data_IF_315086769869
#
_entry.id   IF_315086769869
#
_cell.length_a   1.000
_cell.length_b   1.000
_cell.length_c   1.000
_cell.angle_alpha   90.00
_cell.angle_beta   90.00
_cell.angle_gamma   90.00
#
_symmetry.space_group_name_H-M   'P 1'
#
loop_
_entity.id
_entity.type
_entity.pdbx_description
1 polymer ?
#
# COMPACT_ATOMS: atom_id res chain seq x y z
N UNK A 1 33.30 -1.66 -29.16
CA UNK A 1 33.24 -1.03 -28.12
C UNK A 1 31.98 -0.33 -27.40
N UNK A 2 31.39 0.68 -28.82
CA UNK A 2 30.12 1.86 -28.91
C UNK A 2 29.13 0.60 -28.55
N UNK A 3 29.19 -0.29 -29.32
CA UNK A 3 27.98 -1.35 -28.96
C UNK A 3 27.54 -1.70 -27.62
N UNK A 4 28.68 -1.91 -26.80
CA UNK A 4 28.27 -2.51 -25.35
C UNK A 4 28.12 -1.04 -24.44
N UNK A 5 28.65 -0.20 -25.15
CA UNK A 5 28.30 1.13 -23.93
C UNK A 5 26.98 1.59 -24.67
N UNK A 6 25.96 1.31 -25.77
CA UNK A 6 25.09 1.97 -25.79
C UNK A 6 24.17 0.61 -25.44
N UNK A 7 24.97 -0.30 -25.27
CA UNK A 7 23.61 -1.46 -24.51
C UNK A 7 23.38 -0.99 -22.99
N UNK A 8 24.91 -0.57 -22.05
CA UNK A 8 24.50 -0.40 -21.09
C UNK A 8 23.72 1.12 -21.05
N UNK A 9 23.76 2.13 -21.73
CA UNK A 9 22.80 3.12 -21.81
C UNK A 9 21.30 3.04 -21.45
N UNK A 10 20.94 1.87 -23.04
CA UNK A 10 19.68 2.06 -22.84
C UNK A 10 18.99 0.91 -21.79
N UNK A 11 20.29 0.16 -20.69
CA UNK A 11 19.71 -0.56 -19.65
C UNK A 11 19.22 0.40 -18.54
N UNK A 12 20.26 1.42 -18.18
CA UNK A 12 20.29 2.66 -17.54
C UNK A 12 19.32 3.25 -17.20
N UNK A 13 18.78 3.93 -19.12
CA UNK A 13 17.43 4.69 -19.19
C UNK A 13 16.26 4.00 -18.56
N UNK A 14 16.44 2.55 -18.94
CA UNK A 14 14.99 1.50 -19.04
C UNK A 14 14.64 1.77 -17.14
N UNK A 15 15.88 1.13 -16.21
CA UNK A 15 16.40 1.45 -15.04
C UNK A 15 15.22 2.82 -14.61
N UNK A 16 15.64 3.40 -14.64
CA UNK A 16 15.80 4.89 -14.55
C UNK A 16 13.52 5.34 -14.24
N UNK A 17 13.60 4.61 -15.70
CA UNK A 17 11.91 4.75 -16.06
C UNK A 17 11.08 3.37 -15.08
N UNK A 18 11.69 2.90 -14.59
CA UNK A 18 11.21 1.87 -13.96
C UNK A 18 10.81 2.14 -12.35
N UNK A 19 11.84 2.97 -12.19
CA UNK A 19 11.57 3.07 -10.69
C UNK A 19 10.60 4.59 -10.64
N UNK A 20 11.00 5.61 -11.74
CA UNK A 20 10.16 6.63 -11.86
C UNK A 20 8.35 5.60 -11.98
N UNK A 21 7.80 4.53 -12.48
CA UNK A 21 6.79 4.19 -12.26
C UNK A 21 6.45 3.86 -11.35
N UNK A 22 7.07 2.94 -10.78
CA UNK A 22 7.21 2.06 -9.35
C UNK A 22 6.85 3.12 -7.96
N UNK A 23 7.54 4.19 -7.89
CA UNK A 23 7.44 5.77 -7.08
C UNK A 23 5.58 6.06 -7.58
N UNK A 24 5.44 6.25 -8.81
CA UNK A 24 4.29 6.91 -9.40
C UNK A 24 3.41 6.00 -8.66
N UNK A 25 3.06 4.54 -8.82
CA UNK A 25 2.34 3.64 -8.41
C UNK A 25 1.98 3.93 -6.94
N UNK A 26 2.93 3.27 -6.28
CA UNK A 26 3.30 3.61 -4.76
C UNK A 26 2.57 4.88 -4.47
N UNK A 27 3.09 5.98 -4.92
CA UNK A 27 2.50 7.46 -4.08
C UNK A 27 0.76 7.33 -4.96
N UNK A 28 0.15 6.51 -6.17
CA UNK A 28 -1.19 6.74 -6.24
C UNK A 28 -1.92 5.52 -5.22
N UNK A 29 -1.17 4.64 -4.52
CA UNK A 29 -1.65 4.04 -3.68
C UNK A 29 -1.67 4.41 -2.45
N UNK A 30 -0.64 5.24 -2.11
CA UNK A 30 -0.91 5.99 -1.09
C UNK A 30 -2.09 6.55 -1.02
N UNK A 31 -2.48 8.11 -1.80
CA UNK A 31 -3.14 8.71 -2.17
C UNK A 31 -4.29 7.97 -2.05
N UNK A 32 -4.55 7.01 -2.81
CA UNK A 32 -6.14 6.56 -2.86
C UNK A 32 -6.40 5.98 -1.74
N UNK A 33 -5.70 5.07 -0.69
CA UNK A 33 -5.84 4.53 0.75
C UNK A 33 -6.54 5.27 1.24
N UNK A 34 -5.69 6.63 1.71
CA UNK A 34 -6.23 8.00 2.35
C UNK A 34 -7.30 8.48 1.89
N UNK A 35 -7.63 8.34 0.48
CA UNK A 35 -9.17 8.96 0.43
C UNK A 35 -10.09 7.94 0.42
N UNK A 36 -10.12 6.48 0.36
CA UNK A 36 -10.99 5.75 0.85
C UNK A 36 -10.72 5.73 2.31
N UNK A 37 -9.59 6.14 3.17
CA UNK A 37 -9.96 5.84 4.37
C UNK A 37 -10.83 7.12 4.96
N UNK A 38 -10.82 7.80 4.44
CA UNK A 38 -11.68 9.73 4.65
C UNK A 38 -13.34 9.22 4.24
N UNK A 39 -13.16 8.44 3.22
CA UNK A 39 -14.64 7.79 2.50
C UNK A 39 -15.17 7.12 3.47
N UNK A 40 -14.54 6.22 4.00
CA UNK A 40 -15.41 5.23 5.12
C UNK A 40 -15.30 5.95 6.02
N UNK A 41 -14.65 6.78 6.60
CA UNK A 41 -15.05 7.85 8.07
C UNK A 41 -16.04 8.37 7.72
N UNK A 42 -16.60 9.05 6.58
CA UNK A 42 -17.47 9.94 6.17
C UNK A 42 -18.84 9.26 6.00
N UNK A 43 -18.67 7.73 5.04
CA UNK A 43 -19.67 6.62 5.32
C UNK A 43 -20.05 6.29 6.77
N UNK A 44 -19.53 6.00 7.75
CA UNK A 44 -19.81 5.90 9.02
C UNK A 44 -20.67 6.97 9.91
N UNK A 45 -20.08 7.92 9.41
CA UNK A 45 -21.03 9.34 9.54
C UNK A 45 -22.31 9.69 9.11
N UNK A 46 -22.22 9.34 7.96
CA UNK A 46 -23.56 9.35 7.41
C UNK A 46 -24.76 8.23 7.24
N UNK A 47 -24.54 6.79 7.43
CA UNK A 47 -25.49 5.68 7.21
C UNK A 47 -25.09 5.03 8.94
N UNK A 48 -24.14 5.19 9.68
CA UNK A 48 -24.22 4.57 11.33
C UNK A 48 -24.00 2.91 11.00
N UNK A 49 -23.76 2.05 10.16
CA UNK A 49 -23.89 1.22 9.38
C UNK A 49 -22.54 0.98 10.52
N UNK A 50 -22.45 -0.44 11.22
CA UNK A 50 -21.33 -1.11 12.09
C UNK A 50 -20.65 -1.78 10.85
N UNK A 51 -20.83 -1.88 9.96
CA UNK A 51 -20.03 -2.68 8.93
C UNK A 51 -19.30 -2.39 8.71
N UNK A 52 -19.27 -0.54 8.47
CA UNK A 52 -18.50 0.55 7.91
C UNK A 52 -16.82 0.85 8.83
N UNK A 53 -17.60 0.19 10.17
CA UNK A 53 -15.96 0.29 11.08
C UNK A 53 -14.88 -0.89 10.29
N UNK A 54 -15.46 -1.80 10.20
CA UNK A 54 -14.62 -2.80 9.81
C UNK A 54 -13.95 -2.36 8.29
N UNK A 55 -13.85 -1.64 7.48
CA UNK A 55 -13.31 -1.02 6.45
C UNK A 55 -12.73 -0.22 7.08
N UNK A 56 -13.12 0.98 7.60
CA UNK A 56 -12.14 2.34 8.50
C UNK A 56 -10.68 0.94 8.99
N UNK A 57 -10.54 0.36 9.84
CA UNK A 57 -10.00 -0.27 10.14
C UNK A 57 -9.25 -1.00 8.89
N UNK A 58 -8.92 -1.63 8.34
CA UNK A 58 -9.01 -2.16 6.99
C UNK A 58 -7.75 -0.86 6.45
N UNK A 59 -8.46 -0.24 6.29
CA UNK A 59 -7.99 1.05 5.44
C UNK A 59 -7.10 1.95 6.18
N UNK A 60 -7.12 1.83 7.30
CA UNK A 60 -6.28 2.41 8.22
C UNK A 60 -4.97 1.93 8.11
N UNK A 61 -5.27 0.66 8.26
CA UNK A 61 -4.00 -0.76 8.57
C UNK A 61 -3.42 -0.95 7.25
N UNK A 62 -4.04 -0.59 5.86
CA UNK A 62 -3.37 -0.11 4.83
C UNK A 62 -2.72 0.26 4.27
N UNK A 63 -3.21 1.84 4.82
CA UNK A 63 -2.82 3.38 5.03
C UNK A 63 -1.45 3.25 5.83
N UNK A 64 -1.48 2.52 6.89
CA UNK A 64 -0.17 2.46 7.52
C UNK A 64 0.99 1.60 6.90
N UNK A 65 0.73 0.20 5.99
CA UNK A 65 1.17 -0.23 5.66
C UNK A 65 2.09 0.26 4.58
N UNK A 66 1.01 0.67 3.86
CA UNK A 66 1.82 2.02 2.44
C UNK A 66 2.63 2.92 2.96
N UNK A 67 2.65 3.50 3.74
CA UNK A 67 3.54 4.35 4.54
C UNK A 67 4.79 3.63 5.09
N UNK A 68 4.97 2.85 6.03
CA UNK A 68 6.29 1.85 6.19
C UNK A 68 7.10 1.67 4.88
N UNK A 69 6.39 1.03 3.34
CA UNK A 69 6.71 0.59 2.05
C UNK A 69 7.41 1.79 1.67
N UNK A 70 6.87 3.40 1.79
CA UNK A 70 6.93 4.19 1.03
C UNK A 70 8.27 5.14 1.83
N UNK A 71 8.64 4.60 2.90
CA UNK A 71 9.83 4.90 4.04
C UNK A 71 10.62 4.46 3.92
N UNK A 72 10.20 2.81 3.62
CA UNK A 72 11.58 1.83 3.37
C UNK A 72 12.42 2.18 2.01
N UNK A 73 11.59 2.87 1.36
CA UNK A 73 12.19 2.84 -0.14
C UNK A 73 13.04 4.35 -0.16
N UNK A 74 12.71 4.71 0.76
CA UNK A 74 13.19 6.27 1.11
C UNK A 74 14.68 6.45 1.99
N UNK A 75 14.24 6.01 2.87
CA UNK A 75 15.25 5.35 4.23
C UNK A 75 15.78 4.26 4.42
N UNK A 76 17.01 4.55 3.79
CA UNK A 76 18.00 3.03 3.49
C UNK A 76 18.22 2.39 5.09
N UNK A 77 17.98 3.37 5.89
CA UNK A 77 18.29 2.73 7.43
C UNK A 77 16.85 1.76 7.75
N UNK A 78 16.02 1.47 7.46
CA UNK A 78 14.51 1.34 7.84
C UNK A 78 14.55 -0.23 6.53
N UNK A 79 15.59 -0.28 5.54
CA UNK A 79 15.70 -1.67 4.61
C UNK A 79 16.18 -2.48 5.85
N UNK A 80 14.99 -3.25 6.28
CA UNK A 80 15.80 -4.47 6.91
C UNK A 80 14.74 -5.53 6.75
N UNK A 81 15.36 -6.70 6.84
CA UNK A 81 14.39 -7.87 6.64
C UNK A 81 13.19 -8.12 8.21
N UNK A 82 13.33 -7.26 9.04
CA UNK A 82 12.50 -7.16 9.99
C UNK A 82 11.38 -6.93 9.34
N UNK A 83 11.39 -4.98 8.82
CA UNK A 83 10.16 -4.46 7.93
C UNK A 83 9.48 -5.50 7.50
N UNK A 84 10.14 -5.77 6.51
CA UNK A 84 9.65 -6.72 5.52
C UNK A 84 8.60 -7.77 6.05
N UNK A 85 8.77 -8.81 7.10
CA UNK A 85 8.49 -9.28 7.33
C UNK A 85 7.21 -8.70 8.40
N UNK A 86 6.90 -7.69 8.70
CA UNK A 86 5.80 -6.74 9.73
C UNK A 86 5.23 -6.23 8.54
N UNK A 87 5.69 -5.53 6.75
CA UNK A 87 4.77 -5.14 6.31
C UNK A 87 3.82 -6.50 5.36
N UNK A 88 4.64 -7.75 5.15
CA UNK A 88 4.52 -8.98 4.69
C UNK A 88 2.81 -9.49 5.81
N UNK A 89 3.10 -9.42 7.11
CA UNK A 89 2.32 -9.84 8.43
C UNK A 89 0.74 -8.72 8.44
N UNK A 90 1.43 -7.38 8.30
CA UNK A 90 0.55 -6.44 8.07
C UNK A 90 -0.34 -6.88 6.63
N UNK A 91 -0.08 -7.32 5.70
CA UNK A 91 -0.69 -7.53 4.70
C UNK A 91 -1.93 -8.45 5.03
N UNK A 92 -1.33 -9.96 5.36
CA UNK A 92 -1.93 -10.73 6.15
C UNK A 92 -2.92 -10.32 6.97
N UNK A 93 -2.85 -9.62 7.92
CA UNK A 93 -4.20 -8.92 8.79
C UNK A 93 -5.25 -8.42 7.89
N UNK A 94 -4.65 -7.73 7.49
CA UNK A 94 -5.76 -6.64 6.79
C UNK A 94 -6.75 -7.91 5.37
N UNK A 95 -6.02 -8.60 4.62
CA UNK A 95 -6.63 -9.85 4.24
C UNK A 95 -7.62 -10.79 4.90
N UNK A 96 -7.39 -11.28 6.11
CA UNK A 96 -8.11 -11.78 7.02
C UNK A 96 -8.92 -10.98 7.71
N UNK A 97 -9.30 -9.48 7.78
CA UNK A 97 -9.81 -8.58 8.67
C UNK A 97 -11.28 -8.40 7.28
N UNK A 98 -10.36 -8.32 6.14
CA UNK A 98 -11.29 -8.03 5.10
C UNK A 98 -12.10 -9.10 5.18
N UNK A 99 -11.81 -10.51 4.79
CA UNK A 99 -12.74 -11.55 5.14
C UNK A 99 -13.68 -11.66 5.75
N UNK A 100 -13.14 -11.23 7.21
CA UNK A 100 -13.84 -11.30 8.34
C UNK A 100 -15.56 -9.89 7.99
N UNK A 101 -14.69 -9.47 7.87
CA UNK A 101 -15.70 -7.94 7.66
C UNK A 101 -16.81 -8.31 6.31
N UNK A 102 -16.52 -9.03 5.13
CA UNK A 102 -17.18 -9.76 4.20
C UNK A 102 -18.47 -10.75 5.05
N UNK A 103 -17.65 -11.52 5.43
CA UNK A 103 -18.62 -12.74 6.69
C UNK A 103 -19.08 -12.22 7.28
N UNK A 104 -19.42 -11.36 8.37
CA UNK A 104 -20.05 -10.59 9.01
C UNK A 104 -21.04 -9.92 8.51
N UNK A 105 -21.18 -9.12 7.62
CA UNK A 105 -21.60 -7.96 6.55
C UNK A 105 -23.13 -9.30 6.23
N UNK A 106 -22.69 -10.77 6.11
CA UNK A 106 -24.06 -11.39 6.06
C UNK A 106 -24.83 -11.78 7.74
N UNK A 107 -24.53 -11.70 8.14
CA UNK A 107 -25.06 -12.02 9.40
C UNK A 107 -25.97 -11.05 10.12
N UNK A 108 -26.34 -10.35 9.58
CA UNK A 108 -27.51 -9.05 9.58
C UNK A 108 -28.69 -8.62 9.16
#
# INVERSE_FOLDING_TARGET
>A
MLTLLTVLFSGISQIDSFEGLENAIALGITVISLLLLALSVTAYRKTRLRVTIYAIIIFALFAIQQFIDYLDNIIVALDNPITDVVVSSLTLTILALFFLAIVRTKIS
#
